data_IF_721278828861
#
_entry.id   IF_721278828861
#
_cell.length_a   1.000
_cell.length_b   1.000
_cell.length_c   1.000
_cell.angle_alpha   90.00
_cell.angle_beta   90.00
_cell.angle_gamma   90.00
#
_symmetry.space_group_name_H-M   'P 1'
#
loop_
_entity.id
_entity.type
_entity.pdbx_description
1 polymer ?
#
# COMPACT_ATOMS: atom_id res chain seq x y z
N UNK A 1 -1.71 -27.04 -8.75
CA UNK A 1 -2.35 -25.80 -9.26
C UNK A 1 -2.04 -24.67 -8.55
N UNK A 2 -0.71 -23.91 -8.52
CA UNK A 2 0.15 -22.90 -7.56
C UNK A 2 0.88 -21.97 -7.65
N UNK A 3 0.56 -21.27 -9.23
CA UNK A 3 0.66 -20.54 -10.15
C UNK A 3 0.09 -19.54 -10.54
N UNK A 4 -0.32 -18.64 -9.34
CA UNK A 4 -0.88 -17.49 -9.36
C UNK A 4 0.02 -16.28 -8.19
N UNK A 5 0.59 -15.26 -8.65
CA UNK A 5 1.07 -13.69 -8.16
C UNK A 5 2.84 -14.34 -8.43
N UNK A 6 3.41 -14.48 -9.60
CA UNK A 6 4.56 -14.27 -10.07
C UNK A 6 4.82 -13.48 -11.02
N UNK A 7 3.94 -12.59 -11.23
CA UNK A 7 4.05 -11.43 -12.38
C UNK A 7 4.63 -9.97 -11.55
N UNK A 8 5.76 -9.82 -12.17
CA UNK A 8 5.90 -8.29 -11.68
C UNK A 8 5.36 -7.06 -12.00
N UNK A 9 4.70 -7.63 -13.37
CA UNK A 9 3.66 -5.99 -13.53
C UNK A 9 1.99 -6.45 -13.16
N UNK A 10 1.77 -7.45 -12.43
CA UNK A 10 -0.05 -7.35 -11.54
C UNK A 10 0.82 -6.90 -10.38
N UNK A 11 1.91 -7.11 -9.24
CA UNK A 11 2.61 -6.96 -8.23
C UNK A 11 2.45 -5.00 -8.57
N UNK A 12 3.44 -4.73 -9.49
CA UNK A 12 3.52 -3.21 -9.46
C UNK A 12 2.38 -2.51 -9.75
N UNK A 13 1.10 -2.90 -10.95
CA UNK A 13 -0.26 -2.81 -10.42
C UNK A 13 -1.18 -2.96 -9.04
N UNK A 14 -1.27 -3.89 -8.45
CA UNK A 14 -1.31 -3.83 -7.20
C UNK A 14 -0.60 -2.71 -6.24
N UNK A 15 0.49 -2.19 -6.24
CA UNK A 15 1.02 -1.08 -5.19
C UNK A 15 0.23 -0.10 -5.77
N UNK A 16 0.01 0.11 -7.16
CA UNK A 16 -0.37 2.07 -7.58
C UNK A 16 -1.58 1.55 -6.92
N UNK A 17 -2.89 0.54 -7.28
CA UNK A 17 -3.89 0.79 -7.30
C UNK A 17 -4.10 0.83 -5.30
N UNK A 18 -3.61 0.35 -4.38
CA UNK A 18 -3.00 0.84 -3.00
C UNK A 18 -2.89 2.13 -3.01
N UNK A 19 -2.19 2.29 -3.46
CA UNK A 19 -1.22 3.98 -3.26
C UNK A 19 -2.55 4.78 -3.90
N UNK A 20 -3.21 4.85 -4.93
CA UNK A 20 -4.53 5.33 -5.07
C UNK A 20 -5.48 5.36 -4.19
N UNK A 21 -5.72 3.96 -3.65
CA UNK A 21 -6.86 4.17 -2.11
C UNK A 21 -6.28 4.73 -1.01
N UNK A 22 -4.97 4.86 -0.85
CA UNK A 22 -3.56 5.59 0.15
C UNK A 22 -4.43 7.18 0.08
N UNK A 23 -4.08 7.40 -1.23
CA UNK A 23 -4.08 9.13 -1.46
C UNK A 23 -6.02 9.44 -1.34
N UNK A 24 -6.67 8.54 -1.70
CA UNK A 24 -7.74 9.25 -1.68
C UNK A 24 -8.63 9.04 -0.46
N UNK A 25 -7.97 8.74 0.74
CA UNK A 25 -8.37 8.09 2.10
C UNK A 25 -7.88 9.82 2.32
N UNK A 26 -6.68 10.28 2.46
CA UNK A 26 -6.10 11.87 2.40
C UNK A 26 -7.04 12.91 2.35
N UNK A 27 -6.91 12.79 0.73
CA UNK A 27 -8.00 13.70 0.00
C UNK A 27 -9.63 13.93 0.74
N UNK A 28 -10.18 12.70 1.27
CA UNK A 28 -11.01 12.86 1.70
C UNK A 28 -11.29 13.41 3.40
N UNK A 29 -9.98 13.36 3.60
CA UNK A 29 -9.68 13.93 5.44
C UNK A 29 -9.88 15.23 5.14
N UNK A 30 -10.15 16.09 6.66
CA UNK A 30 -10.91 17.65 6.83
C UNK A 30 -9.78 17.57 7.71
N UNK A 31 -8.51 18.70 7.38
CA UNK A 31 -7.39 18.73 7.90
C UNK A 31 -7.47 19.63 9.51
N UNK A 32 -9.06 19.90 9.38
CA UNK A 32 -9.08 20.88 10.72
C UNK A 32 -9.82 19.41 11.85
N UNK A 33 -9.94 18.91 11.44
CA UNK A 33 -11.01 17.19 12.10
C UNK A 33 -9.89 16.04 12.69
N UNK A 34 -8.73 16.11 11.37
CA UNK A 34 -7.62 15.06 11.33
C UNK A 34 -7.44 15.26 12.93
N UNK A 35 -7.30 13.68 13.43
CA UNK A 35 -6.27 13.63 14.79
C UNK A 35 -5.35 12.61 14.98
N UNK A 36 -4.84 12.52 15.79
CA UNK A 36 -3.02 12.17 16.23
C UNK A 36 -3.66 10.61 15.85
N UNK A 37 -5.17 10.06 15.89
CA UNK A 37 -5.31 8.49 15.88
C UNK A 37 -5.34 8.43 14.26
N UNK A 38 -5.75 9.48 12.77
CA UNK A 38 -5.70 9.10 11.74
C UNK A 38 -4.39 9.47 11.25
N UNK A 39 -3.71 9.97 11.86
CA UNK A 39 -2.45 9.65 12.01
C UNK A 39 -1.64 9.18 11.82
N UNK A 40 -1.98 8.17 12.74
CA UNK A 40 -1.35 6.63 13.29
C UNK A 40 -1.93 6.04 12.15
N UNK A 41 -3.33 5.70 11.85
CA UNK A 41 -3.46 4.64 10.64
C UNK A 41 -3.14 5.21 9.15
N UNK A 42 -3.16 6.41 8.84
CA UNK A 42 -2.60 6.83 7.37
C UNK A 42 -0.82 6.23 7.53
N UNK A 43 0.20 6.16 8.48
CA UNK A 43 1.24 5.93 8.86
C UNK A 43 1.24 3.98 9.09
N UNK A 44 0.03 3.39 9.56
CA UNK A 44 0.02 1.93 9.50
C UNK A 44 -0.21 2.00 7.96
N UNK A 45 -1.25 2.28 7.20
CA UNK A 45 -1.37 2.11 5.88
C UNK A 45 -0.22 2.32 4.53
N UNK A 46 1.00 3.23 5.02
CA UNK A 46 2.42 3.25 4.56
C UNK A 46 2.97 1.93 4.92
N UNK A 47 3.11 1.70 6.12
CA UNK A 47 3.98 0.61 6.54
C UNK A 47 3.42 -0.55 6.02
N UNK A 48 2.19 -0.77 6.27
CA UNK A 48 1.79 -2.11 4.92
C UNK A 48 2.05 -1.89 3.46
N UNK A 49 2.01 -0.87 3.31
CA UNK A 49 2.50 -0.61 1.35
C UNK A 49 3.93 -0.68 1.29
N UNK A 50 4.61 -0.23 2.36
CA UNK A 50 6.16 -0.82 2.24
C UNK A 50 6.64 -1.98 2.67
N UNK A 51 5.95 -3.14 3.17
CA UNK A 51 6.04 -4.07 3.50
C UNK A 51 5.39 -5.02 2.33
N UNK A 52 4.89 -4.92 1.61
CA UNK A 52 4.17 -5.36 0.33
C UNK A 52 5.21 -5.06 -0.43
N UNK A 53 5.89 -4.00 -0.73
CA UNK A 53 6.99 -3.42 -1.77
C UNK A 53 8.33 -4.21 -1.50
N UNK A 54 8.69 -4.35 -0.27
CA UNK A 54 9.99 -5.17 0.28
C UNK A 54 9.39 -6.90 0.13
N UNK A 55 8.35 -7.42 0.12
CA UNK A 55 7.86 -8.77 -0.36
C UNK A 55 7.97 -9.11 -1.53
N UNK A 56 7.21 -8.21 -2.48
CA UNK A 56 7.23 -8.44 -4.17
C UNK A 56 9.10 -8.23 -4.25
N UNK A 57 9.68 -7.52 -4.08
CA UNK A 57 10.99 -7.32 -4.83
C UNK A 57 11.63 -8.58 -3.74
N UNK A 58 11.42 -9.51 -2.50
CA UNK A 58 12.18 -10.48 -2.50
C UNK A 58 11.61 -11.50 -3.22
N UNK A 59 10.83 -11.33 -3.71
CA UNK A 59 10.19 -12.90 -4.41
C UNK A 59 10.63 -12.58 -5.89
N UNK A 60 11.12 -11.75 -6.36
CA UNK A 60 12.15 -10.88 -7.52
C UNK A 60 13.32 -11.78 -7.46
N UNK A 61 13.61 -12.10 -6.41
CA UNK A 61 15.17 -12.71 -6.22
C UNK A 61 15.40 -14.10 -5.55
N UNK A 62 14.33 -15.10 -5.95
CA UNK A 62 14.47 -16.06 -5.57
C UNK A 62 14.14 -17.10 -7.07
#
# INVERSE_FOLDING_TARGET
MGNAVQNQEQQITYLKERLNMFLQVIDTMDPEEVELEDVDRLLSMLDELELKCTQFQNDDVK
#
